data_IF_088679663436
#
_entry.id   IF_088679663436
#
_cell.length_a   1.000
_cell.length_b   1.000
_cell.length_c   1.000
_cell.angle_alpha   90.00
_cell.angle_beta   90.00
_cell.angle_gamma   90.00
#
_symmetry.space_group_name_H-M   'P 1'
#
loop_
_entity.id
_entity.type
_entity.pdbx_description
1 polymer ?
#
# COMPACT_ATOMS: atom_id res chain seq x y z
N UNK A 1 40.10 -3.01 17.39
CA UNK A 1 39.56 -2.51 16.55
C UNK A 1 38.70 -3.41 15.54
N UNK A 2 37.29 -3.31 15.95
CA UNK A 2 36.16 -4.28 15.41
C UNK A 2 35.58 -2.90 14.19
N UNK A 3 35.14 -3.81 13.24
CA UNK A 3 34.03 -3.11 12.24
C UNK A 3 32.78 -2.44 13.00
N UNK A 4 32.94 -1.51 13.28
CA UNK A 4 30.86 -1.12 13.14
C UNK A 4 29.99 -1.55 12.13
N UNK A 5 29.79 -2.68 12.56
CA UNK A 5 28.37 -3.08 11.26
C UNK A 5 27.51 -1.46 11.47
N UNK A 6 27.68 -0.57 10.55
CA UNK A 6 26.77 0.14 10.49
C UNK A 6 26.01 -0.29 9.39
N UNK A 7 24.88 -0.62 9.56
CA UNK A 7 23.40 -1.41 9.02
C UNK A 7 23.51 -0.22 7.50
N UNK A 8 23.16 -1.14 6.52
CA UNK A 8 22.76 -0.60 5.23
C UNK A 8 21.19 0.24 5.12
N UNK A 9 21.38 1.42 5.17
CA UNK A 9 20.36 2.15 5.56
C UNK A 9 19.47 2.05 4.10
N UNK A 10 17.85 1.84 4.94
CA UNK A 10 16.61 1.24 3.98
C UNK A 10 16.63 2.32 2.34
N UNK A 11 17.32 1.78 1.74
CA UNK A 11 17.10 2.91 0.31
C UNK A 11 16.20 3.11 -0.56
N UNK A 12 14.76 2.40 -0.04
CA UNK A 12 13.45 3.08 -0.84
C UNK A 12 12.60 2.58 0.59
N UNK A 13 11.54 3.30 0.93
CA UNK A 13 10.12 2.78 1.62
C UNK A 13 9.31 2.19 0.71
N UNK A 14 8.75 1.57 1.35
CA UNK A 14 7.70 0.53 1.43
C UNK A 14 6.56 1.28 1.99
N UNK A 15 5.36 1.55 1.06
CA UNK A 15 4.07 2.44 2.15
C UNK A 15 3.09 1.34 1.57
N UNK A 16 2.11 0.57 2.77
CA UNK A 16 0.87 -0.12 2.33
C UNK A 16 -0.51 0.88 2.37
N UNK A 17 -0.85 1.28 1.77
CA UNK A 17 -2.32 1.90 1.58
C UNK A 17 -3.33 0.52 1.56
N UNK A 18 -3.81 0.50 2.70
CA UNK A 18 -5.21 -0.38 3.73
C UNK A 18 -6.50 0.92 3.56
N UNK A 19 -7.51 -0.31 2.72
CA UNK A 19 -8.76 0.18 2.77
C UNK A 19 -9.52 -1.31 3.50
N UNK A 20 -10.65 -0.66 3.65
CA UNK A 20 -11.82 -2.08 3.47
C UNK A 20 -11.75 -3.31 2.56
N UNK A 21 -11.99 -3.03 1.17
CA UNK A 21 -12.12 -3.65 0.18
C UNK A 21 -11.29 -3.83 -1.13
N UNK A 22 -10.39 -3.05 -0.87
CA UNK A 22 -9.26 -3.40 -1.92
C UNK A 22 -10.02 -2.66 -3.59
N UNK A 23 -10.44 -2.07 -3.75
CA UNK A 23 -11.92 -2.14 -4.45
C UNK A 23 -11.36 -0.26 -5.52
N UNK A 24 -11.24 0.80 -4.36
CA UNK A 24 -11.71 2.12 -4.79
C UNK A 24 -10.32 2.84 -4.38
N UNK A 25 -10.77 3.34 -3.08
CA UNK A 25 -9.48 4.43 -2.50
C UNK A 25 -8.34 3.40 -2.29
N UNK A 26 -7.95 2.52 -1.83
CA UNK A 26 -6.52 2.27 -1.56
C UNK A 26 -5.80 1.81 -3.10
N UNK A 27 -6.72 1.74 -4.01
CA UNK A 27 -6.20 0.98 -5.34
C UNK A 27 -5.98 2.58 -6.14
N UNK A 28 -7.07 3.70 -5.33
CA UNK A 28 -6.39 4.73 -6.52
C UNK A 28 -4.78 5.31 -5.64
N UNK A 29 -4.84 5.45 -4.55
CA UNK A 29 -3.73 5.80 -3.57
C UNK A 29 -2.76 4.93 -4.14
N UNK A 30 -2.74 3.14 -4.65
CA UNK A 30 -1.69 2.23 -5.00
C UNK A 30 -1.00 3.44 -6.25
N UNK A 31 -2.00 3.78 -7.19
CA UNK A 31 -1.85 4.07 -8.47
C UNK A 31 -1.15 5.76 -8.71
N UNK A 32 -1.66 6.08 -7.92
CA UNK A 32 -1.00 7.65 -7.91
C UNK A 32 0.35 7.28 -7.20
N UNK A 33 0.78 7.04 -5.97
CA UNK A 33 2.00 6.62 -5.65
C UNK A 33 3.45 6.58 -6.75
N UNK A 34 2.33 4.98 -7.68
CA UNK A 34 3.35 4.44 -8.87
C UNK A 34 3.77 6.25 -9.52
N UNK A 35 2.69 6.58 -10.17
CA UNK A 35 2.67 7.49 -11.08
C UNK A 35 3.96 8.86 -10.46
N UNK A 36 3.13 9.60 -9.54
CA UNK A 36 3.90 10.59 -8.57
C UNK A 36 5.75 10.02 -8.18
N UNK A 37 5.42 9.15 -7.18
CA UNK A 37 6.71 8.94 -6.86
C UNK A 37 7.88 7.99 -7.62
N UNK A 38 6.96 6.85 -8.55
CA UNK A 38 7.68 6.34 -9.06
C UNK A 38 9.17 5.22 -7.92
N UNK A 39 9.95 5.35 -8.73
CA UNK A 39 11.45 4.75 -7.97
C UNK A 39 11.61 5.16 -6.76
N UNK A 40 11.29 6.10 -6.19
CA UNK A 40 11.45 6.94 -4.60
C UNK A 40 10.76 6.46 -3.74
N UNK A 41 9.35 5.61 -4.03
CA UNK A 41 8.76 4.64 -3.11
C UNK A 41 8.34 3.48 -3.65
N UNK A 42 8.32 2.34 -3.17
CA UNK A 42 7.88 1.29 -3.28
C UNK A 42 6.17 0.88 -2.92
N UNK A 43 4.86 1.55 -3.43
CA UNK A 43 3.37 1.62 -2.99
C UNK A 43 3.22 0.03 -3.32
N UNK A 44 2.22 -0.46 -2.47
CA UNK A 44 1.43 -1.74 -2.81
C UNK A 44 -0.11 -1.32 -1.74
N UNK A 45 -1.29 -2.14 -2.20
CA UNK A 45 -2.45 -1.87 -1.20
C UNK A 45 -2.79 -3.54 -0.79
N UNK A 46 -3.65 -3.18 -0.12
CA UNK A 46 -4.67 -4.45 0.37
C UNK A 46 -5.76 -3.91 0.96
N UNK A 47 -6.88 -5.04 1.20
CA UNK A 47 -8.33 -4.99 1.77
C UNK A 47 -8.32 -6.02 3.09
N UNK A 48 -9.01 -5.19 4.01
CA UNK A 48 -9.29 -5.98 5.27
C UNK A 48 -10.54 -7.25 4.54
N UNK A 49 -11.40 -6.77 3.89
CA UNK A 49 -12.45 -7.96 3.38
C UNK A 49 -12.07 -7.62 2.04
N UNK A 50 -11.02 -8.08 1.06
CA UNK A 50 -11.02 -7.42 -0.70
C UNK A 50 -12.01 -8.05 -1.69
N UNK A 51 -12.50 -7.26 -2.14
CA UNK A 51 -13.89 -7.54 -2.78
C UNK A 51 -13.56 -8.33 -3.90
N UNK A 52 -12.25 -8.25 -4.45
CA UNK A 52 -11.56 -9.36 -5.71
C UNK A 52 -11.61 -9.11 -6.96
N UNK A 53 -12.02 -7.83 -6.93
CA UNK A 53 -12.34 -7.18 -8.06
C UNK A 53 -12.39 -5.66 -8.28
N UNK A 54 -11.68 -4.35 -9.09
CA UNK A 54 -11.83 -3.25 -9.21
C UNK A 54 -13.14 -2.60 -10.03
N UNK A 55 -13.95 -2.13 -9.29
CA UNK A 55 -14.64 -1.76 -10.07
C UNK A 55 -14.69 -0.51 -10.92
N UNK A 56 -15.40 -0.37 -12.25
CA UNK A 56 -15.21 0.19 -13.15
C UNK A 56 -15.04 1.68 -12.73
N UNK A 57 -15.96 2.25 -12.14
CA UNK A 57 -15.39 3.78 -12.03
C UNK A 57 -14.04 4.16 -11.20
N UNK A 58 -13.47 3.38 -10.63
CA UNK A 58 -12.40 3.59 -10.03
C UNK A 58 -11.36 3.26 -11.46
N UNK A 59 -11.49 2.53 -11.98
CA UNK A 59 -10.53 2.61 -13.39
C UNK A 59 -10.78 3.47 -14.30
N UNK A 60 -11.96 3.81 -14.56
CA UNK A 60 -12.53 5.37 -15.28
C UNK A 60 -11.57 6.53 -14.56
N UNK A 61 -11.76 6.75 -13.44
CA UNK A 61 -10.95 7.51 -12.89
C UNK A 61 -9.66 7.81 -13.27
N UNK A 62 -8.99 6.99 -13.03
CA UNK A 62 -7.48 6.82 -13.22
C UNK A 62 -7.24 6.52 -14.18
N UNK A 63 -7.81 6.17 -15.36
CA UNK A 63 -7.69 6.24 -16.81
C UNK A 63 -8.31 8.58 -17.30
N UNK A 64 -9.03 8.50 -16.85
CA UNK A 64 -9.37 10.23 -16.81
C UNK A 64 -7.94 11.13 -16.57
N UNK A 65 -7.56 10.78 -15.52
CA UNK A 65 -6.57 11.32 -14.77
C UNK A 65 -4.99 10.81 -15.58
N UNK A 66 -5.16 9.91 -16.60
CA UNK A 66 -4.28 9.36 -17.34
C UNK A 66 -3.08 8.88 -16.60
N UNK A 67 -3.56 8.18 -15.59
CA UNK A 67 -2.74 6.98 -14.64
C UNK A 67 -2.74 6.07 -15.39
N UNK A 68 -1.95 4.66 -15.29
CA UNK A 68 -1.62 3.36 -15.30
C UNK A 68 -2.21 2.73 -14.08
N UNK A 69 -3.21 1.78 -14.98
CA UNK A 69 -3.71 0.47 -14.09
C UNK A 69 -3.49 -0.44 -14.12
N UNK A 70 -1.76 -0.58 -14.70
CA UNK A 70 -1.66 -2.05 -14.81
C UNK A 70 -0.84 -2.66 -13.77
N UNK A 71 -0.72 -3.91 -13.81
CA UNK A 71 -0.72 -4.58 -12.35
C UNK A 71 -1.63 -4.32 -11.07
N UNK A 72 -2.29 -3.42 -11.32
CA UNK A 72 -3.75 -3.41 -10.61
C UNK A 72 -4.34 -4.39 -9.92
N UNK A 73 -4.65 -4.87 -8.48
CA UNK A 73 -5.83 -5.90 -8.33
C UNK A 73 -6.29 -5.89 -6.95
N UNK A 74 -7.32 -6.23 -6.64
CA UNK A 74 -7.81 -6.47 -5.45
C UNK A 74 -7.66 -7.72 -4.70
N UNK A 75 -6.79 -7.24 -3.85
CA UNK A 75 -5.88 -8.27 -2.67
C UNK A 75 -5.86 -7.97 -1.25
N UNK A 76 -5.63 -9.36 -0.35
CA UNK A 76 -5.96 -9.11 0.87
C UNK A 76 -4.53 -8.69 1.45
N UNK A 77 -4.86 -8.41 3.00
CA UNK A 77 -3.38 -8.24 3.74
C UNK A 77 -2.45 -9.40 3.88
N UNK A 78 -3.36 -10.63 3.76
CA UNK A 78 -2.53 -11.88 3.46
C UNK A 78 -1.58 -11.90 1.83
N UNK A 79 -1.82 -11.43 1.25
CA UNK A 79 -1.16 -11.20 0.51
C UNK A 79 -0.05 -10.35 0.34
N UNK A 80 -0.02 -9.45 1.11
CA UNK A 80 1.39 -8.17 1.51
C UNK A 80 2.30 -8.91 2.16
N UNK A 81 3.55 -8.94 1.91
CA UNK A 81 4.38 -8.84 3.18
C UNK A 81 4.82 -7.56 4.24
N UNK A 82 3.61 -8.05 5.43
CA UNK A 82 3.73 -6.58 6.32
C UNK A 82 5.07 -6.57 7.05
N UNK A 83 5.84 -7.53 7.25
CA UNK A 83 7.51 -7.24 7.79
C UNK A 83 8.26 -6.49 6.89
N UNK A 84 7.60 -5.99 6.26
CA UNK A 84 8.56 -5.85 5.05
C UNK A 84 8.25 -3.94 5.15
N UNK A 85 6.85 -3.68 5.37
CA UNK A 85 6.33 -2.34 5.18
C UNK A 85 7.02 -1.33 6.21
N UNK A 86 7.19 0.09 5.83
CA UNK A 86 7.69 0.73 6.65
C UNK A 86 6.45 1.73 7.21
N UNK A 87 5.35 2.23 6.03
CA UNK A 87 4.46 3.28 6.59
C UNK A 87 3.21 2.22 6.25
N UNK A 88 2.28 2.49 6.70
CA UNK A 88 1.01 2.11 6.83
C UNK A 88 -0.13 3.06 6.80
N UNK A 89 -1.05 3.10 5.25
CA UNK A 89 -2.01 4.70 5.85
C UNK A 89 -3.38 3.95 5.27
N UNK A 90 -3.98 4.20 6.82
CA UNK A 90 -4.93 3.82 7.22
C UNK A 90 -6.37 4.50 6.26
N UNK A 91 -7.08 3.97 4.77
CA UNK A 91 -7.92 4.81 4.12
C UNK A 91 -9.05 4.24 4.98
N UNK A 92 -9.22 3.50 5.75
CA UNK A 92 -10.38 2.52 6.51
C UNK A 92 -11.61 3.62 7.15
N UNK A 93 -12.49 3.65 7.72
CA UNK A 93 -13.31 4.38 8.38
C UNK A 93 -13.10 3.98 10.02
N UNK A 94 -11.87 3.11 10.26
CA UNK A 94 -11.53 2.81 11.60
C UNK A 94 -10.55 2.20 12.37
N UNK A 95 -10.31 1.69 13.30
CA UNK A 95 -9.21 1.46 13.77
C UNK A 95 -8.61 0.05 13.37
N UNK A 96 -6.67 -0.15 12.92
CA UNK A 96 -6.92 -1.01 11.92
C UNK A 96 -5.59 -1.83 12.61
N UNK A 97 -5.34 -1.27 14.48
CA UNK A 97 -3.93 -1.78 15.07
C UNK A 97 -4.79 -3.76 14.99
N UNK A 98 -6.08 -4.00 15.42
CA UNK A 98 -6.71 -5.50 15.87
C UNK A 98 -6.41 -6.31 14.99
N UNK A 99 -6.03 -5.69 13.03
CA UNK A 99 -6.13 -6.60 11.97
C UNK A 99 -4.74 -6.43 11.68
N UNK A 100 -3.63 -5.97 12.28
CA UNK A 100 -2.39 -5.72 11.91
C UNK A 100 -1.51 -6.40 12.88
N UNK A 101 -0.48 -7.18 12.55
CA UNK A 101 0.71 -7.54 13.55
C UNK A 101 1.80 -6.29 13.99
N UNK A 102 2.07 -6.27 14.82
CA UNK A 102 2.88 -4.87 15.34
C UNK A 102 3.91 -5.44 14.17
N UNK A 103 4.83 -4.34 14.49
CA UNK A 103 5.33 -3.05 14.91
C UNK A 103 5.10 -1.96 13.94
N UNK A 104 3.54 -1.54 13.91
CA UNK A 104 3.05 -0.36 13.89
C UNK A 104 2.91 0.39 14.81
N UNK A 105 3.83 1.28 15.25
CA UNK A 105 3.25 2.19 16.36
C UNK A 105 2.17 3.15 16.31
N UNK A 106 1.58 3.39 17.37
CA UNK A 106 -0.07 3.72 17.40
C UNK A 106 0.96 5.45 17.13
N UNK A 107 0.49 6.13 16.20
CA UNK A 107 0.15 7.31 15.77
C UNK A 107 -0.32 8.52 16.84
#
# INVERSE_FOLDING_TARGET
>A
MGPNAFGVAKSVRKVLFLCQGNACRSIMAEALAHHFWGNGMEACSAGLNPLGYIPSDTLEALSEAGISTDGLYSKGLSEVPLGDIDYLVNLTHFEVASFIPPPFPES
#
